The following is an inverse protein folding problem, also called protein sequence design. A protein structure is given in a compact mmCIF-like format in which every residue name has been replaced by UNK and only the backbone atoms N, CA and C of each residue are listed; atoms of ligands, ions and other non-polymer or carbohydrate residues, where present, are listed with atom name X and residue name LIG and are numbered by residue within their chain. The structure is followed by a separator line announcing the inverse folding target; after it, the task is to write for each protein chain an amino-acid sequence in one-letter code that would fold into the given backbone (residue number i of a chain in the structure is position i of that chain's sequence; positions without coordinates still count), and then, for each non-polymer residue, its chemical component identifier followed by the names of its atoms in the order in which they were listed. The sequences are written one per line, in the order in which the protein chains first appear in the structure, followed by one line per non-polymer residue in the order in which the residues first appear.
data_IF_518664112113
#
_entry.id   IF_518664112113
#
_cell.length_a   1.000
_cell.length_b   1.000
_cell.length_c   1.000
_cell.angle_alpha   90.00
_cell.angle_beta   90.00
_cell.angle_gamma   90.00
#
_symmetry.space_group_name_H-M   'P 1'
#
loop_
_entity.id
_entity.type
_entity.pdbx_description
1 polymer ?
#
# COMPACT_ATOMS: atom_id res chain seq x y z
N UNK A 1 -3.07 10.64 -12.59
CA UNK A 1 -3.58 11.15 -10.92
C UNK A 1 -4.82 10.79 -10.87
N UNK A 2 -4.68 9.55 -9.95
CA UNK A 2 -6.12 8.73 -9.52
C UNK A 2 -6.29 9.13 -8.04
N UNK A 3 -7.35 9.60 -7.43
CA UNK A 3 -7.79 10.07 -6.39
C UNK A 3 -8.88 8.77 -5.94
N UNK A 4 -8.65 7.49 -5.20
CA UNK A 4 -9.79 6.68 -5.00
C UNK A 4 -10.03 6.76 -3.78
N UNK A 5 -11.31 6.95 -3.12
CA UNK A 5 -11.94 6.88 -1.74
C UNK A 5 -12.37 5.91 -1.43
N UNK A 6 -12.79 5.04 -0.66
CA UNK A 6 -13.53 3.81 -0.42
C UNK A 6 -13.51 4.41 1.25
N UNK A 7 -15.11 4.13 1.17
CA UNK A 7 -15.30 3.69 2.98
C UNK A 7 -16.07 2.16 3.52
N UNK A 8 -15.38 1.87 4.21
CA UNK A 8 -15.78 0.35 4.42
C UNK A 8 -16.22 0.51 6.28
N UNK A 9 -16.08 1.61 6.72
CA UNK A 9 -16.36 1.31 7.68
C UNK A 9 -17.88 2.34 7.80
N UNK A 10 -18.90 1.64 9.05
CA UNK A 10 -20.28 1.97 9.12
C UNK A 10 -20.25 3.04 10.20
N UNK A 11 -19.23 3.30 11.40
CA UNK A 11 -19.32 3.88 12.47
C UNK A 11 -19.68 5.34 12.53
N UNK A 12 -18.96 6.33 11.20
CA UNK A 12 -19.34 7.44 11.12
C UNK A 12 -19.72 7.87 9.25
N UNK A 13 -20.46 9.12 9.55
CA UNK A 13 -21.41 9.55 8.12
C UNK A 13 -20.24 9.78 7.43
N UNK A 14 -19.42 9.56 6.06
CA UNK A 14 -18.66 10.01 5.66
C UNK A 14 -18.89 10.41 4.08
N UNK A 15 -19.22 11.88 4.18
CA UNK A 15 -19.19 12.93 2.45
C UNK A 15 -18.10 12.52 1.90
N UNK A 16 -17.70 11.46 1.07
CA UNK A 16 -16.54 10.87 -0.17
C UNK A 16 -16.78 12.40 -0.91
N UNK A 17 -17.34 13.09 -1.48
CA UNK A 17 -16.91 14.25 -2.11
C UNK A 17 -16.27 15.08 -1.25
N UNK A 18 -16.76 15.29 -0.14
CA UNK A 18 -16.13 16.60 0.67
C UNK A 18 -14.90 16.25 1.16
N UNK A 19 -14.35 14.86 1.57
CA UNK A 19 -13.42 14.28 1.48
C UNK A 19 -12.08 14.53 0.26
N UNK A 20 -12.92 14.29 -0.53
CA UNK A 20 -11.82 14.15 -2.43
C UNK A 20 -11.52 15.76 -2.12
N UNK A 21 -12.56 16.82 -1.92
CA UNK A 21 -12.27 17.86 -2.23
C UNK A 21 -10.90 18.36 -1.42
N UNK A 22 -11.05 18.05 0.47
CA UNK A 22 -10.27 18.49 1.28
C UNK A 22 -8.68 17.65 0.73
N UNK A 23 -8.29 16.58 0.15
CA UNK A 23 -7.46 16.18 -0.26
C UNK A 23 -6.94 17.12 -1.71
N UNK A 24 -8.04 17.27 -2.40
CA UNK A 24 -7.30 18.07 -3.51
C UNK A 24 -6.76 19.71 -3.50
N UNK A 25 -7.33 20.09 -2.28
CA UNK A 25 -7.06 21.36 -1.52
C UNK A 25 -5.48 20.92 -1.00
N UNK A 26 -5.53 20.19 -0.01
CA UNK A 26 -3.84 19.78 0.60
C UNK A 26 -2.73 19.58 -0.59
N UNK A 27 -3.21 18.76 -1.50
CA UNK A 27 -1.89 18.45 -2.93
C UNK A 27 -1.71 19.60 -3.29
N UNK A 28 -2.63 20.42 -3.61
CA UNK A 28 -2.67 22.03 -4.26
C UNK A 28 -1.60 22.92 -3.21
N UNK A 29 -2.11 22.96 -2.04
CA UNK A 29 -0.99 23.65 -0.84
C UNK A 29 0.22 22.90 -0.69
N UNK A 30 0.51 21.51 -1.20
CA UNK A 30 1.73 21.14 -1.08
C UNK A 30 2.71 21.01 -2.34
N UNK A 31 1.71 21.80 -3.37
CA UNK A 31 2.51 22.11 -4.57
C UNK A 31 2.77 20.78 -5.65
N UNK A 32 2.07 19.44 -4.97
CA UNK A 32 2.32 18.26 -5.69
C UNK A 32 1.47 17.85 -7.07
N UNK A 33 1.84 18.23 -8.29
CA UNK A 33 1.66 18.53 -9.96
C UNK A 33 1.00 17.12 -9.69
N UNK A 34 1.82 16.19 -9.75
CA UNK A 34 1.09 14.27 -10.28
C UNK A 34 1.64 13.63 -8.65
N UNK A 35 0.65 12.73 -8.65
CA UNK A 35 0.39 11.82 -7.33
C UNK A 35 -1.22 10.81 -7.60
N UNK A 36 -0.67 9.42 -7.05
CA UNK A 36 -1.75 8.56 -7.05
C UNK A 36 -2.06 8.10 -5.85
N UNK A 37 -3.23 8.13 -5.15
CA UNK A 37 -3.50 8.15 -3.63
C UNK A 37 -5.08 7.36 -3.73
N UNK A 38 -4.54 6.47 -3.23
CA UNK A 38 -5.70 5.50 -2.24
C UNK A 38 -6.08 5.72 -0.55
N UNK A 39 -7.21 6.19 -0.25
CA UNK A 39 -7.70 6.50 0.91
C UNK A 39 -8.96 5.40 1.36
N UNK A 40 -8.59 4.64 2.08
CA UNK A 40 -9.69 3.62 2.40
C UNK A 40 -10.23 3.63 4.19
N UNK A 41 -10.72 4.37 4.47
CA UNK A 41 -11.75 4.68 5.50
C UNK A 41 -12.23 3.25 6.27
N UNK A 42 -11.61 2.97 7.51
CA UNK A 42 -12.35 1.35 7.80
C UNK A 42 -12.28 1.88 9.88
N UNK A 43 -13.09 0.66 10.13
CA UNK A 43 -13.27 0.88 11.86
C UNK A 43 -12.01 0.58 12.33
N UNK A 44 -12.61 0.43 14.00
CA UNK A 44 -11.25 0.03 15.06
C UNK A 44 -10.53 -1.14 14.49
N UNK A 45 -11.58 -2.42 14.41
CA UNK A 45 -11.05 -3.76 14.21
C UNK A 45 -10.90 -3.87 13.18
N UNK A 46 -11.08 -3.61 12.12
CA UNK A 46 -10.54 -3.49 10.41
C UNK A 46 -8.83 -3.15 10.69
N UNK A 47 -8.52 -1.81 11.28
CA UNK A 47 -7.36 -0.90 11.29
C UNK A 47 -6.69 -1.91 12.07
N UNK A 48 -6.74 -2.21 13.47
CA UNK A 48 -5.97 -3.50 14.02
C UNK A 48 -5.43 -4.15 13.24
N UNK A 49 -6.30 -5.18 12.68
CA UNK A 49 -6.46 -5.99 11.45
C UNK A 49 -5.02 -5.97 10.94
N UNK A 50 -5.41 -4.78 10.18
CA UNK A 50 -4.06 -4.18 8.85
C UNK A 50 -2.88 -4.02 9.86
N UNK A 51 -3.14 -3.20 10.73
CA UNK A 51 -2.15 -2.63 11.71
C UNK A 51 -0.89 -4.04 11.98
N UNK A 52 -1.85 -4.90 12.62
CA UNK A 52 -1.21 -6.52 12.97
C UNK A 52 -0.46 -7.37 11.87
N UNK A 53 -0.89 -7.09 10.79
CA UNK A 53 -0.47 -7.96 9.59
C UNK A 53 0.64 -7.19 9.56
N UNK A 54 0.78 -6.03 8.88
CA UNK A 54 2.00 -5.23 8.14
C UNK A 54 2.96 -4.77 9.05
N UNK A 55 2.53 -3.91 10.15
CA UNK A 55 3.41 -3.64 11.77
C UNK A 55 3.52 -4.55 12.47
N UNK A 56 3.17 -5.86 13.12
CA UNK A 56 3.09 -6.24 13.85
C UNK A 56 2.68 -5.67 15.14
N UNK A 57 1.91 -4.60 15.07
CA UNK A 57 1.40 -3.95 16.53
C UNK A 57 -0.40 -4.55 16.22
N UNK A 58 -0.62 -5.28 17.17
CA UNK A 58 -1.93 -5.62 17.82
C UNK A 58 -2.78 -4.49 18.26
N UNK A 59 -3.05 -3.42 17.81
CA UNK A 59 -3.36 -2.15 18.58
C UNK A 59 -4.18 -1.50 17.01
N UNK A 60 -5.06 -0.77 17.54
CA UNK A 60 -5.39 0.11 16.66
C UNK A 60 -4.47 1.43 16.86
N UNK A 61 -4.71 1.83 15.41
CA UNK A 61 -4.01 3.73 15.52
C UNK A 61 -5.26 4.33 13.99
N UNK A 62 -5.16 5.62 14.18
CA UNK A 62 -5.64 6.24 13.31
C UNK A 62 -5.50 6.57 12.00
N UNK A 63 -4.24 5.97 11.48
CA UNK A 63 -4.03 5.93 10.02
C UNK A 63 -2.97 5.22 10.07
N UNK A 64 -3.00 4.37 8.69
CA UNK A 64 -1.89 3.40 8.31
C UNK A 64 -1.98 3.85 6.86
N UNK A 65 -0.51 4.17 6.22
CA UNK A 65 0.34 4.47 5.45
C UNK A 65 1.44 3.33 4.42
N UNK A 66 0.53 2.73 3.44
CA UNK A 66 1.17 2.21 2.49
C UNK A 66 2.34 3.00 1.35
N UNK A 67 3.50 2.53 1.05
CA UNK A 67 4.30 2.97 -0.24
C UNK A 67 3.38 2.09 -1.12
N UNK A 68 3.02 2.72 -2.62
CA UNK A 68 2.57 1.87 -3.61
C UNK A 68 3.63 1.90 -4.57
N UNK A 69 4.19 2.90 -4.96
CA UNK A 69 5.27 2.78 -5.94
C UNK A 69 6.98 2.07 -5.91
N UNK A 70 7.14 2.10 -4.75
CA UNK A 70 8.39 1.47 -4.32
C UNK A 70 8.10 -0.18 -4.32
N UNK A 71 6.97 -0.99 -3.95
CA UNK A 71 6.12 -2.09 -4.17
C UNK A 71 5.87 -2.37 -5.53
N UNK A 72 5.21 -1.73 -6.57
CA UNK A 72 5.00 -1.92 -7.83
C UNK A 72 6.31 -1.89 -8.33
N UNK A 73 6.85 -0.87 -8.23
CA UNK A 73 8.39 -0.56 -9.32
C UNK A 73 9.23 -2.23 -9.33
N UNK A 74 9.15 -2.56 -7.89
CA UNK A 74 10.15 -4.03 -7.56
C UNK A 74 9.16 -5.15 -8.31
N UNK A 75 7.76 -4.82 -8.57
CA UNK A 75 7.24 -5.90 -8.99
C UNK A 75 7.33 -5.96 -10.79
N UNK A 76 7.28 -4.70 -10.94
CA UNK A 76 7.04 -4.17 -12.76
C UNK A 76 8.71 -4.82 -13.26
N UNK A 77 9.78 -4.51 -12.15
CA UNK A 77 11.26 -4.63 -12.98
C UNK A 77 10.99 -5.80 -12.20
N UNK A 78 10.59 -6.80 -11.55
CA UNK A 78 11.20 -8.56 -11.48
C UNK A 78 10.61 -9.18 -13.29
N UNK A 79 9.33 -8.15 -13.69
CA UNK A 79 8.96 -9.09 -14.92
C UNK A 79 9.71 -8.67 -15.64
N UNK A 80 10.07 -7.27 -15.94
CA UNK A 80 11.01 -7.22 -17.20
C UNK A 80 12.06 -7.47 -16.99
N UNK A 81 12.89 -8.54 -15.95
CA UNK A 81 14.33 -9.25 -15.55
C UNK A 81 13.76 -10.74 -16.30
N UNK A 82 12.34 -10.86 -16.41
CA UNK A 82 11.92 -12.31 -16.79
C UNK A 82 11.42 -13.08 -15.74
N UNK A 83 11.68 -12.52 -14.14
CA UNK A 83 10.53 -13.23 -13.53
C UNK A 83 9.27 -13.25 -13.61
N UNK A 84 8.77 -14.73 -13.63
CA UNK A 84 7.20 -14.82 -13.48
C UNK A 84 6.74 -15.44 -12.18
N UNK A 85 5.20 -15.52 -11.78
CA UNK A 85 4.68 -15.56 -10.60
C UNK A 85 3.68 -16.77 -11.32
N UNK A 86 2.98 -17.48 -12.57
CA UNK A 86 1.95 -18.91 -13.15
C UNK A 86 2.02 -19.64 -12.31
N UNK A 87 3.03 -20.55 -11.58
CA UNK A 87 3.59 -21.57 -11.23
C UNK A 87 3.74 -21.15 -9.81
N UNK A 88 3.84 -22.00 -8.85
CA UNK A 88 4.41 -22.32 -7.62
C UNK A 88 5.92 -21.81 -7.34
N UNK A 89 6.70 -22.98 -8.43
CA UNK A 89 7.70 -22.66 -8.21
C UNK A 89 8.80 -21.34 -9.26
N UNK A 90 7.71 -20.96 -10.08
CA UNK A 90 8.21 -19.53 -10.55
C UNK A 90 7.50 -18.00 -9.67
N UNK A 91 6.59 -18.14 -9.08
CA UNK A 91 6.32 -17.33 -7.89
C UNK A 91 6.92 -17.46 -6.29
N UNK A 92 7.39 -18.60 -5.96
CA UNK A 92 8.52 -18.69 -5.08
C UNK A 92 9.58 -17.53 -5.60
N UNK A 93 10.78 -17.97 -6.38
CA UNK A 93 11.80 -16.94 -7.27
C UNK A 93 11.58 -15.90 -7.38
N UNK A 94 10.02 -15.17 -7.33
CA UNK A 94 9.62 -14.21 -8.01
C UNK A 94 9.68 -13.18 -6.48
N UNK A 95 9.10 -14.14 -5.82
CA UNK A 95 8.45 -13.50 -4.44
C UNK A 95 9.78 -13.20 -3.61
N UNK A 96 11.04 -14.29 -3.16
CA UNK A 96 12.43 -14.17 -2.46
C UNK A 96 12.84 -13.03 -3.64
N UNK A 97 12.82 -12.69 -4.54
CA UNK A 97 13.88 -11.25 -5.61
C UNK A 97 13.06 -10.24 -4.97
N UNK A 98 11.54 -10.35 -5.00
CA UNK A 98 10.77 -8.79 -4.28
C UNK A 98 11.21 -8.23 -3.02
N UNK A 99 11.33 -9.45 -2.22
CA UNK A 99 11.56 -9.66 -0.89
C UNK A 99 12.32 -9.40 -0.85
N UNK A 100 13.86 -9.43 -0.87
CA UNK A 100 15.14 -9.32 -1.06
C UNK A 100 15.01 -7.61 -1.34
N UNK A 101 14.73 -7.34 -2.42
CA UNK A 101 14.86 -6.02 -2.86
C UNK A 101 14.18 -4.53 -1.94
N UNK A 102 12.82 -5.17 -1.43
CA UNK A 102 12.07 -4.10 -0.74
C UNK A 102 12.74 -4.32 0.79
N UNK A 103 13.06 -5.48 1.01
CA UNK A 103 13.98 -5.24 2.69
C UNK A 103 15.03 -4.56 2.21
N UNK A 104 16.12 -4.38 1.38
CA UNK A 104 17.05 -3.24 1.16
C UNK A 104 16.49 -1.75 1.20
N UNK A 105 15.22 -1.74 0.38
CA UNK A 105 14.40 -0.36 0.49
C UNK A 105 14.07 0.00 1.11
N UNK A 106 13.17 -0.77 2.30
CA UNK A 106 12.73 -0.60 3.78
C UNK A 106 14.21 0.05 4.77
N UNK A 107 15.10 -0.67 4.42
CA UNK A 107 16.52 0.17 5.34
C UNK A 107 16.90 1.47 5.38
N UNK A 108 16.54 1.71 3.69
CA UNK A 108 16.98 3.16 2.66
C UNK A 108 15.72 4.47 3.71
N UNK A 109 14.42 3.60 3.89
CA UNK A 109 13.35 4.87 3.54
C UNK A 109 12.72 4.85 4.79
N UNK A 110 13.12 3.88 5.89
CA UNK A 110 12.20 3.58 7.36
C UNK A 110 10.97 2.90 7.33
N UNK A 111 10.68 2.38 5.45
CA UNK A 111 9.27 1.78 5.74
C UNK A 111 9.57 0.77 6.10
N UNK A 112 8.70 -0.13 6.28
CA UNK A 112 8.38 -1.73 6.33
C UNK A 112 7.13 -1.82 4.67
N UNK A 113 8.15 -2.35 3.96
CA UNK A 113 7.79 -3.59 2.62
C UNK A 113 7.56 -4.29 2.50
N UNK A 114 6.66 -4.95 1.72
CA UNK A 114 6.25 -6.23 1.44
C UNK A 114 6.25 -6.78 0.19
N UNK A 115 6.26 -7.85 -0.48
CA UNK A 115 6.12 -8.55 -1.58
C UNK A 115 4.31 -7.80 -2.06
N UNK A 116 4.01 -7.47 -3.69
CA UNK A 116 2.91 -7.74 -4.11
C UNK A 116 2.31 -9.02 -4.29
N UNK A 117 3.49 -10.21 -4.74
CA UNK A 117 3.15 -11.15 -4.79
C UNK A 117 2.79 -11.67 -3.36
N UNK A 118 2.90 -11.41 -2.50
CA UNK A 118 2.67 -12.25 -1.09
C UNK A 118 1.51 -12.74 -1.09
N UNK A 119 1.21 -13.90 -0.46
CA UNK A 119 0.23 -14.63 -0.43
C UNK A 119 -0.87 -15.41 -1.48
N UNK A 120 -0.02 -15.68 -3.13
CA UNK A 120 -0.51 -16.08 -3.97
C UNK A 120 -0.82 -17.23 -4.13
N UNK A 121 -0.33 -17.93 -3.56
CA UNK A 121 -0.26 -19.55 -3.63
C UNK A 121 -0.38 -20.38 -1.41
#
# INVERSE_FOLDING_TARGET
MSLVVRNLQRAVPLRRARLREKVQAVRRALGVQRFDLGVVCVDNRKIQQINRIYRDKNTPTDVLSFPFYEVTATHGLCHLLGFTHSTEAEWQKMYQKERQVLEELSKHTGTRLQPLSRDLF
#
